data_IF_868017002135
#
_entry.id   IF_868017002135
#
_cell.length_a   1.000
_cell.length_b   1.000
_cell.length_c   1.000
_cell.angle_alpha   90.00
_cell.angle_beta   90.00
_cell.angle_gamma   90.00
#
_symmetry.space_group_name_H-M   'P 1'
#
loop_
_entity.id
_entity.type
_entity.pdbx_description
1 polymer ?
#
# COMPACT_ATOMS: atom_id res chain seq x y z
N UNK A 1 16.91 15.34 1.40
CA UNK A 1 15.12 15.26 1.45
C UNK A 1 14.64 14.43 1.08
N UNK A 2 13.44 13.91 1.27
CA UNK A 2 13.01 12.90 0.65
C UNK A 2 11.42 12.78 0.55
N UNK A 3 10.33 12.71 -0.29
CA UNK A 3 9.48 12.32 -0.67
C UNK A 3 8.75 11.00 -0.40
N UNK A 4 7.63 10.43 0.44
CA UNK A 4 7.12 9.08 -0.07
C UNK A 4 5.52 9.00 0.01
N UNK A 5 5.62 8.83 -1.27
CA UNK A 5 3.75 8.27 -0.93
C UNK A 5 3.89 6.92 -0.83
N UNK A 6 2.75 6.48 0.05
CA UNK A 6 2.42 5.25 0.33
C UNK A 6 1.21 4.95 -0.28
N UNK A 7 0.88 3.95 -1.32
CA UNK A 7 -0.28 3.30 -1.35
C UNK A 7 -0.38 2.17 -1.39
N UNK A 8 -1.90 1.92 -0.34
CA UNK A 8 -2.33 1.05 -0.03
C UNK A 8 -3.60 0.56 -1.16
N UNK A 9 -3.33 -0.17 -1.73
CA UNK A 9 -4.57 -0.65 -3.16
C UNK A 9 -5.13 -1.87 -2.62
N UNK A 10 -6.75 -2.30 -2.56
CA UNK A 10 -7.48 -2.96 -2.69
C UNK A 10 -7.90 -3.15 -3.94
N UNK A 11 -7.86 -4.27 -4.72
CA UNK A 11 -8.56 -4.93 -5.47
C UNK A 11 -9.71 -5.87 -5.66
N UNK A 12 -10.97 -5.40 -5.51
CA UNK A 12 -11.92 -6.02 -4.88
C UNK A 12 -13.45 -5.37 -6.20
N UNK A 13 -14.35 -6.97 -5.86
CA UNK A 13 -15.51 -7.13 -6.33
C UNK A 13 -16.46 -6.30 -6.11
N UNK A 14 -16.77 -6.16 -4.92
CA UNK A 14 -18.01 -5.74 -4.14
C UNK A 14 -17.85 -4.23 -3.55
N UNK A 15 -18.44 -3.46 -3.94
CA UNK A 15 -19.11 -2.27 -3.02
C UNK A 15 -18.65 -2.30 -1.29
N UNK A 16 -19.38 -3.37 -1.10
CA UNK A 16 -19.20 -3.78 0.61
C UNK A 16 -17.60 -4.24 0.79
N UNK A 17 -16.41 -4.47 0.26
CA UNK A 17 -15.56 -4.80 0.58
C UNK A 17 -14.47 -3.24 0.45
N UNK A 18 -14.89 -2.44 -0.52
CA UNK A 18 -13.94 -1.15 -0.26
C UNK A 18 -15.03 -0.25 1.00
N UNK A 19 -16.67 -0.53 1.20
CA UNK A 19 -17.28 0.46 2.28
C UNK A 19 -16.47 -0.35 3.40
N UNK A 20 -16.10 -1.57 3.67
CA UNK A 20 -15.42 -1.79 5.10
C UNK A 20 -14.09 -1.49 5.51
N UNK A 21 -13.25 -1.61 4.24
CA UNK A 21 -11.81 -1.07 4.23
C UNK A 21 -11.45 0.56 4.34
N UNK A 22 -13.01 1.01 4.06
CA UNK A 22 -12.77 2.53 4.29
C UNK A 22 -13.05 3.08 5.57
N UNK A 23 -13.27 1.84 6.38
CA UNK A 23 -13.79 2.76 7.28
C UNK A 23 -12.63 1.93 8.83
N UNK A 24 -11.67 1.25 8.23
CA UNK A 24 -10.39 0.60 8.95
C UNK A 24 -9.13 1.56 8.39
N UNK A 25 -9.28 2.23 7.42
CA UNK A 25 -8.21 3.10 6.85
C UNK A 25 -8.74 4.66 7.72
N UNK A 26 -7.60 4.87 8.46
CA UNK A 26 -7.34 6.19 9.33
C UNK A 26 -6.73 7.05 8.88
N UNK A 27 -7.27 8.38 8.57
CA UNK A 27 -6.99 9.47 7.83
C UNK A 27 -5.65 9.24 6.71
N UNK A 28 -6.44 8.68 5.58
CA UNK A 28 -5.42 8.61 4.09
C UNK A 28 -5.45 10.18 3.64
N UNK A 29 -4.59 10.69 3.47
CA UNK A 29 -4.49 12.63 2.61
C UNK A 29 -5.04 12.15 1.30
N UNK A 30 -5.16 11.07 1.09
CA UNK A 30 -6.17 10.95 -0.15
C UNK A 30 -6.75 9.72 -0.47
N UNK A 31 -8.06 9.73 -0.83
CA UNK A 31 -8.72 8.10 -1.56
C UNK A 31 -8.96 8.46 -2.55
N UNK A 32 -8.56 7.44 -3.72
CA UNK A 32 -8.50 7.57 -5.36
C UNK A 32 -9.50 6.21 -5.53
N UNK A 33 -10.45 6.05 -6.32
CA UNK A 33 -11.09 5.30 -6.91
C UNK A 33 -11.12 4.97 -7.87
N UNK A 34 -9.88 3.90 -8.54
CA UNK A 34 -9.37 3.88 -10.18
C UNK A 34 -10.44 3.10 -10.73
N UNK A 35 -11.30 3.51 -11.85
CA UNK A 35 -12.24 2.85 -12.55
C UNK A 35 -11.54 1.22 -13.66
N UNK A 36 -12.15 0.33 -13.16
CA UNK A 36 -11.54 -0.95 -14.31
C UNK A 36 -10.17 -1.40 -14.86
N UNK A 37 -9.86 -2.50 -14.91
CA UNK A 37 -9.98 -3.48 -14.03
C UNK A 37 -8.19 -4.20 -14.48
N UNK A 38 -7.66 -4.75 -13.52
CA UNK A 38 -6.79 -5.51 -13.42
C UNK A 38 -7.24 -7.11 -14.04
N UNK A 39 -7.06 -7.48 -14.95
CA UNK A 39 -7.27 -8.40 -15.37
C UNK A 39 -6.28 -9.80 -14.77
N UNK A 40 -6.72 -10.19 -13.86
CA UNK A 40 -5.25 -11.07 -13.11
C UNK A 40 -5.78 -12.50 -13.77
N UNK A 41 -4.79 -12.81 -14.63
CA UNK A 41 -4.44 -14.54 -15.63
C UNK A 41 -3.89 -15.32 -14.36
N UNK A 42 -4.00 -15.66 -12.78
CA UNK A 42 -3.52 -16.32 -12.59
C UNK A 42 -3.60 -18.20 -12.18
N UNK A 43 -4.14 -17.82 -13.74
CA UNK A 43 -4.53 -19.31 -14.25
C UNK A 43 -5.45 -20.57 -14.04
N UNK A 44 -6.34 -20.07 -13.35
CA UNK A 44 -7.20 -20.87 -12.33
C UNK A 44 -8.80 -19.98 -12.60
N UNK A 45 -8.94 -19.10 -13.18
CA UNK A 45 -10.39 -18.18 -13.01
C UNK A 45 -10.06 -17.48 -14.15
N UNK A 46 -11.49 -17.36 -14.68
CA UNK A 46 -11.98 -16.69 -15.86
C UNK A 46 -11.88 -15.05 -15.46
N UNK A 47 -11.10 -14.13 -16.67
CA UNK A 47 -10.31 -13.15 -15.93
C UNK A 47 -11.54 -12.31 -15.55
N UNK A 48 -11.62 -12.04 -14.47
CA UNK A 48 -11.84 -11.08 -13.28
C UNK A 48 -11.83 -9.48 -13.39
N UNK A 49 -13.01 -9.06 -13.70
CA UNK A 49 -12.71 -7.71 -13.21
C UNK A 49 -12.73 -7.10 -12.38
N UNK A 50 -11.62 -6.29 -11.27
CA UNK A 50 -11.68 -6.33 -9.98
C UNK A 50 -11.97 -4.60 -10.26
N UNK A 51 -12.46 -3.88 -8.99
CA UNK A 51 -12.41 -2.14 -9.09
C UNK A 51 -11.12 -1.88 -8.17
N UNK A 52 -10.36 -1.15 -8.31
CA UNK A 52 -9.22 -0.54 -7.37
C UNK A 52 -9.50 0.32 -6.62
N UNK A 53 -9.36 0.62 -4.99
CA UNK A 53 -9.77 1.56 -4.04
C UNK A 53 -8.04 1.87 -3.70
N UNK A 54 -8.04 3.02 -3.80
CA UNK A 54 -6.43 3.41 -3.70
C UNK A 54 -6.84 4.50 -1.85
N UNK A 55 -5.94 4.08 -0.94
CA UNK A 55 -5.55 4.50 0.20
C UNK A 55 -4.18 4.99 -0.05
N UNK A 56 -3.65 6.30 0.08
CA UNK A 56 -2.92 7.21 0.28
C UNK A 56 -2.34 7.74 0.90
N UNK A 57 -1.26 8.14 1.07
CA UNK A 57 -0.61 8.82 2.50
C UNK A 57 0.79 9.40 2.04
N UNK A 58 1.31 10.53 2.32
CA UNK A 58 2.54 11.19 1.60
C UNK A 58 3.27 11.44 3.07
N UNK A 59 4.66 11.39 3.21
CA UNK A 59 5.23 11.45 3.83
C UNK A 59 6.17 12.76 3.67
N UNK A 60 6.38 13.78 4.29
CA UNK A 60 7.78 14.45 3.80
C UNK A 60 8.74 14.50 4.73
N UNK A 61 9.92 13.89 4.22
CA UNK A 61 11.20 13.28 5.49
C UNK A 61 12.41 14.51 5.23
N UNK A 62 13.10 15.06 6.32
CA UNK A 62 13.66 15.52 5.56
C UNK A 62 14.96 14.22 5.51
N UNK A 63 15.46 13.37 6.00
CA UNK A 63 16.38 12.55 5.51
C UNK A 63 15.48 11.16 5.30
N UNK A 64 16.16 10.65 4.18
CA UNK A 64 15.72 9.23 3.09
C UNK A 64 15.90 8.39 4.36
N UNK A 65 16.55 8.15 5.48
CA UNK A 65 16.76 7.36 6.52
C UNK A 65 15.33 6.88 7.22
N UNK A 66 14.68 8.21 6.67
CA UNK A 66 13.59 8.01 8.17
C UNK A 66 12.67 6.96 7.24
N UNK A 67 12.93 6.84 6.32
CA UNK A 67 11.72 5.65 5.69
C UNK A 67 11.13 4.70 6.75
N UNK A 68 11.56 3.97 7.84
CA UNK A 68 11.50 3.04 8.66
C UNK A 68 9.97 3.52 9.34
N UNK A 69 9.86 5.11 9.73
CA UNK A 69 8.83 5.84 10.21
C UNK A 69 7.77 5.59 9.48
N UNK A 70 7.91 5.67 8.05
CA UNK A 70 6.79 5.55 7.46
C UNK A 70 6.33 4.22 7.49
N UNK A 71 6.95 3.04 7.58
CA UNK A 71 6.33 2.35 7.46
C UNK A 71 5.78 1.16 9.13
N UNK A 72 5.99 1.76 10.07
CA UNK A 72 5.94 2.05 11.63
C UNK A 72 4.45 2.63 11.79
N UNK A 73 4.43 4.01 11.01
CA UNK A 73 3.00 4.50 10.69
C UNK A 73 2.40 3.48 9.99
N UNK A 74 1.99 3.22 9.27
CA UNK A 74 1.00 2.40 8.29
C UNK A 74 0.98 1.20 8.99
N UNK A 75 2.10 0.65 9.33
CA UNK A 75 1.78 -0.73 10.14
C UNK A 75 0.58 -0.11 11.67
N UNK A 76 1.22 0.75 12.37
CA UNK A 76 0.45 0.99 13.54
C UNK A 76 -1.18 1.40 13.19
N UNK A 77 -1.51 1.84 11.69
CA UNK A 77 -2.92 2.04 11.38
C UNK A 77 -3.75 0.50 11.38
N UNK A 78 -2.57 -0.55 10.00
CA UNK A 78 -3.54 -1.46 9.85
C UNK A 78 -3.32 -2.78 10.54
N UNK A 79 -1.97 -2.88 11.45
CA UNK A 79 -2.05 -3.94 11.97
C UNK A 79 -3.42 -4.66 13.38
N UNK A 80 -4.05 -3.97 13.75
CA UNK A 80 -4.86 -4.01 14.67
C UNK A 80 -6.80 -4.50 13.96
N UNK A 81 -6.17 -4.25 12.16
CA UNK A 81 -7.34 -4.70 11.10
C UNK A 81 -7.40 -6.14 10.66
N UNK A 82 -5.79 -6.83 11.05
CA UNK A 82 -5.27 -8.05 10.49
C UNK A 82 -6.80 -8.95 10.26
N UNK A 83 -6.86 -9.42 11.53
CA UNK A 83 -8.01 -10.45 11.84
C UNK A 83 -9.33 -10.31 10.98
N UNK A 84 -9.59 -8.93 10.88
CA UNK A 84 -11.03 -8.73 9.96
C UNK A 84 -10.81 -8.83 8.65
N UNK A 85 -9.50 -7.97 8.28
CA UNK A 85 -8.75 -8.29 6.75
C UNK A 85 -9.04 -9.68 6.23
N UNK A 86 -8.13 -10.73 7.37
CA UNK A 86 -8.45 -12.07 6.70
C UNK A 86 -9.83 -12.90 6.47
N UNK A 87 -10.71 -12.56 7.56
CA UNK A 87 -12.00 -12.76 7.62
C UNK A 87 -12.65 -12.04 6.17
N UNK A 88 -12.32 -11.17 5.72
CA UNK A 88 -13.07 -10.27 4.86
C UNK A 88 -12.61 -11.36 3.20
N UNK A 89 -11.47 -11.45 3.20
CA UNK A 89 -10.27 -11.93 2.09
C UNK A 89 -11.49 -14.09 1.82
N UNK A 90 -11.33 -14.22 2.95
CA UNK A 90 -12.03 -15.49 2.78
C UNK A 90 -13.46 -15.53 2.10
N UNK A 91 -14.49 -14.49 2.67
CA UNK A 91 -16.09 -14.24 2.36
C UNK A 91 -16.13 -13.60 1.26
N UNK A 92 -14.73 -12.84 0.61
CA UNK A 92 -15.99 -11.57 -0.52
C UNK A 92 -14.37 -11.90 -1.63
N UNK A 93 -12.89 -12.17 -1.19
CA UNK A 93 -12.22 -12.53 -2.25
C UNK A 93 -11.43 -11.12 -2.85
N UNK A 94 -10.56 -10.54 -2.77
CA UNK A 94 -10.02 -9.27 -2.91
C UNK A 94 -8.62 -9.79 -2.84
N UNK A 95 -7.86 -8.50 -3.51
CA UNK A 95 -6.62 -8.27 -3.50
C UNK A 95 -5.92 -7.48 -2.97
N UNK A 96 -4.56 -7.32 -2.31
CA UNK A 96 -3.94 -6.03 -1.42
C UNK A 96 -2.82 -6.45 -1.89
N UNK A 97 -2.49 -4.35 -2.67
CA UNK A 97 -1.14 -3.90 -3.03
C UNK A 97 -0.73 -2.96 -2.17
N UNK A 98 0.66 -3.17 -1.81
CA UNK A 98 1.32 -1.98 -0.90
C UNK A 98 2.14 -1.38 -1.77
N UNK A 99 2.24 -0.17 -2.16
CA UNK A 99 3.02 0.52 -3.10
C UNK A 99 3.85 1.89 -2.55
N UNK A 100 5.01 1.89 -2.31
CA UNK A 100 5.99 2.63 -2.25
C UNK A 100 6.31 3.21 -3.31
N UNK A 101 6.20 4.98 -3.33
CA UNK A 101 7.23 5.82 -4.26
C UNK A 101 7.62 6.59 -3.54
N UNK A 102 8.73 6.47 -3.50
CA UNK A 102 10.23 7.35 -2.92
C UNK A 102 10.51 8.11 -3.77
N UNK A 103 10.55 9.51 -3.69
CA UNK A 103 11.35 10.78 -4.81
C UNK A 103 12.35 11.05 -3.85
N UNK A 104 13.86 10.57 -3.94
CA UNK A 104 14.73 11.28 -3.50
C UNK A 104 15.19 12.65 -4.11
N UNK A 105 15.87 13.80 -3.30
CA UNK A 105 16.09 14.85 -3.71
C UNK A 105 17.36 15.39 -4.01
N UNK A 106 18.27 14.37 -3.17
CA UNK A 106 19.61 14.71 -3.22
C UNK A 106 20.94 13.40 -3.94
N UNK A 107 20.57 12.54 -4.24
CA UNK A 107 21.10 11.45 -4.77
C UNK A 107 21.43 10.25 -3.62
N UNK A 108 21.06 10.76 -2.04
CA UNK A 108 21.30 9.68 -0.89
C UNK A 108 20.35 8.54 -1.49
N UNK A 109 21.06 7.65 -1.97
CA UNK A 109 20.05 6.30 -1.97
C UNK A 109 20.53 5.53 -0.48
N UNK A 110 18.64 5.47 0.29
CA UNK A 110 19.16 4.51 1.76
C UNK A 110 19.50 3.58 1.35
N UNK A 111 20.58 2.34 2.48
CA UNK A 111 20.31 1.23 2.51
C UNK A 111 18.83 1.00 2.94
N UNK A 112 18.08 -0.07 2.36
CA UNK A 112 16.49 -0.22 2.41
C UNK A 112 16.65 -1.59 3.65
N UNK A 113 15.94 -0.85 4.75
CA UNK A 113 15.96 -2.25 6.14
C UNK A 113 13.83 -2.33 6.22
N UNK A 114 13.71 -3.30 5.84
CA UNK A 114 12.80 -3.25 6.50
C UNK A 114 12.64 -4.35 7.87
N UNK A 115 12.11 -3.57 8.59
CA UNK A 115 12.16 -4.19 10.17
C UNK A 115 11.05 -5.55 9.80
N UNK A 116 11.55 -6.60 10.76
CA UNK A 116 11.39 -8.01 10.58
C UNK A 116 9.06 -8.40 11.26
N UNK A 117 8.72 -7.36 12.01
CA UNK A 117 7.59 -7.04 11.97
C UNK A 117 6.60 -6.42 10.75
N UNK A 118 7.27 -5.50 9.92
CA UNK A 118 6.62 -5.09 9.01
C UNK A 118 6.35 -6.23 8.06
N UNK A 119 7.29 -6.80 7.54
CA UNK A 119 7.33 -7.88 6.74
C UNK A 119 6.30 -9.27 7.13
N UNK A 120 6.33 -9.38 8.55
CA UNK A 120 5.53 -9.81 9.05
C UNK A 120 3.78 -9.71 9.15
N UNK A 121 3.29 -8.61 9.62
CA UNK A 121 2.07 -7.50 8.87
C UNK A 121 1.89 -8.09 7.64
N UNK A 122 2.57 -7.48 6.36
CA UNK A 122 2.56 -7.93 4.93
C UNK A 122 2.02 -9.89 5.10
N UNK A 123 2.86 -10.66 5.20
CA UNK A 123 2.92 -11.38 5.14
C UNK A 123 1.12 -12.06 6.03
N UNK A 124 0.63 -11.59 7.48
CA UNK A 124 -0.03 -12.22 7.62
C UNK A 124 -1.88 -11.86 6.73
N UNK A 125 -1.45 -10.11 6.15
CA UNK A 125 -2.22 -9.63 5.64
C UNK A 125 -2.54 -10.55 3.93
N UNK A 126 -1.32 -10.91 3.51
CA UNK A 126 -1.70 -11.32 2.59
C UNK A 126 -1.26 -10.38 1.28
N UNK A 127 -0.67 -9.05 1.76
CA UNK A 127 -0.54 -8.02 0.63
C UNK A 127 1.17 -8.53 -0.18
N UNK A 128 0.59 -7.60 -1.53
CA UNK A 128 1.99 -7.65 -2.39
C UNK A 128 2.76 -6.57 -1.81
N UNK A 129 3.87 -5.89 -2.36
CA UNK A 129 4.56 -5.44 -1.74
C UNK A 129 5.33 -5.06 -3.05
N UNK A 130 5.53 -3.61 -3.31
CA UNK A 130 6.31 -3.26 -3.94
C UNK A 130 6.61 -1.63 -3.60
N UNK A 131 8.25 -1.44 -4.17
CA UNK A 131 8.74 0.01 -3.88
C UNK A 131 9.76 0.45 -4.45
N UNK A 132 9.46 1.77 -5.32
CA UNK A 132 10.12 2.36 -6.75
C UNK A 132 10.51 3.55 -6.25
N UNK A 133 11.78 3.76 -6.91
CA UNK A 133 13.05 4.71 -6.34
C UNK A 133 13.03 5.95 -7.68
N UNK A 134 12.53 7.11 -7.08
CA UNK A 134 12.63 7.93 -8.76
C UNK A 134 13.21 9.27 -7.97
N UNK A 135 14.47 9.94 -9.01
CA UNK A 135 15.13 10.49 -8.70
C UNK A 135 14.86 12.06 -9.38
N UNK A 136 14.46 13.22 -8.37
CA UNK A 136 14.36 14.25 -8.74
C UNK A 136 15.72 15.20 -8.95
N UNK A 137 16.41 14.91 -9.76
CA UNK A 137 17.30 15.72 -10.25
C UNK A 137 17.35 17.16 -10.17
N UNK A 138 17.24 18.03 -9.44
CA UNK A 138 16.94 19.35 -8.97
C UNK A 138 17.68 20.07 -10.60
N UNK A 139 16.98 20.11 -12.08
CA UNK A 139 18.31 20.76 -13.36
C UNK A 139 18.75 21.77 -12.40
N UNK A 140 19.90 21.80 -12.21
CA UNK A 140 20.97 22.62 -12.13
C UNK A 140 22.11 23.05 -13.32
#
# INVERSE_FOLDING_TARGET
>A
MANVTIRFSVYSKTEKTDKLLSKMAKTPDEITILGYPILLTNGLHSGKKFQETAYTYVYELKNIFDIEQCNKNWMDEWKKEIEQIKKLHIDFGFILDLNYEVTVFDNDYPALYFQPDFLYVLGMMGVQFSMYFYNDEKQQ
#
